data_IF_645462491108
#
_entry.id   IF_645462491108
#
_cell.length_a   1.000
_cell.length_b   1.000
_cell.length_c   1.000
_cell.angle_alpha   90.00
_cell.angle_beta   90.00
_cell.angle_gamma   90.00
#
_symmetry.space_group_name_H-M   'P 1'
#
loop_
_entity.id
_entity.type
_entity.pdbx_description
1 polymer ?
#
# COMPACT_ATOMS: atom_id res chain seq x y z
N UNK A 1 7.80 -11.89 1.08
CA UNK A 1 8.83 -12.30 2.45
C UNK A 1 8.49 -13.66 3.22
N UNK A 2 7.08 -14.15 2.71
CA UNK A 2 6.68 -15.35 3.93
C UNK A 2 6.73 -16.35 3.47
N UNK A 3 7.14 -16.62 1.96
CA UNK A 3 7.67 -18.06 1.18
C UNK A 3 8.65 -18.61 1.69
N UNK A 4 9.26 -17.92 2.43
CA UNK A 4 10.81 -18.79 2.53
C UNK A 4 10.27 -18.70 4.58
N UNK A 5 9.39 -18.89 4.62
CA UNK A 5 8.87 -19.19 6.15
C UNK A 5 8.01 -20.35 6.15
N UNK A 6 7.32 -20.39 5.03
CA UNK A 6 6.25 -21.59 4.84
C UNK A 6 6.75 -22.94 4.21
N UNK A 7 8.11 -23.24 4.39
CA UNK A 7 8.80 -24.61 3.79
C UNK A 7 8.77 -25.56 5.54
N UNK A 8 8.15 -24.73 6.38
CA UNK A 8 8.60 -26.07 7.06
C UNK A 8 7.07 -26.54 7.85
N UNK A 9 6.47 -27.38 7.51
CA UNK A 9 5.49 -27.68 7.38
C UNK A 9 5.49 -28.52 9.15
N UNK A 10 5.09 -27.97 9.83
CA UNK A 10 5.42 -28.32 11.31
C UNK A 10 3.71 -28.57 11.55
N UNK A 11 3.83 -30.40 12.38
CA UNK A 11 2.08 -30.96 12.44
C UNK A 11 1.44 -30.35 13.25
N UNK A 12 1.99 -29.27 13.92
CA UNK A 12 0.93 -29.16 15.28
C UNK A 12 0.79 -27.47 15.30
N UNK A 13 1.66 -26.80 14.27
CA UNK A 13 1.72 -25.47 14.12
C UNK A 13 0.64 -23.84 14.25
N UNK A 14 -0.35 -24.25 13.84
CA UNK A 14 -1.65 -23.48 13.43
C UNK A 14 -1.30 -22.09 14.37
N UNK A 15 -1.75 -22.64 15.74
CA UNK A 15 -2.18 -21.65 17.16
C UNK A 15 -1.04 -20.42 17.29
N UNK A 16 0.26 -21.05 17.37
CA UNK A 16 1.54 -20.31 17.35
C UNK A 16 2.35 -20.08 16.01
N UNK A 17 1.51 -19.99 15.07
CA UNK A 17 1.72 -18.77 13.91
C UNK A 17 0.59 -17.41 13.85
N UNK A 18 -0.54 -17.85 13.68
CA UNK A 18 -1.12 -16.74 14.25
C UNK A 18 -1.38 -15.79 15.54
N UNK A 19 -0.64 -16.71 16.60
CA UNK A 19 0.01 -15.15 17.58
C UNK A 19 1.11 -14.75 17.46
N UNK A 20 1.97 -15.04 16.43
CA UNK A 20 3.24 -14.27 16.06
C UNK A 20 3.01 -13.44 14.64
N UNK A 21 2.13 -13.91 13.92
CA UNK A 21 2.00 -12.81 12.48
C UNK A 21 1.03 -11.67 12.47
N UNK A 22 0.02 -12.51 14.26
CA UNK A 22 -1.15 -11.10 14.50
C UNK A 22 -0.83 -10.09 14.11
N UNK A 23 0.01 -9.73 15.30
CA UNK A 23 0.70 -8.38 15.79
C UNK A 23 1.40 -7.64 14.41
N UNK A 24 2.30 -8.74 13.83
CA UNK A 24 2.84 -7.83 12.77
C UNK A 24 1.66 -7.20 11.77
N UNK A 25 0.49 -7.86 11.62
CA UNK A 25 -0.61 -7.70 10.41
C UNK A 25 -1.31 -6.02 11.09
N UNK A 26 -1.52 -6.32 12.73
CA UNK A 26 -1.84 -5.61 13.45
C UNK A 26 -0.64 -3.94 12.96
N UNK A 27 0.41 -4.38 12.98
CA UNK A 27 0.88 -2.98 13.23
C UNK A 27 1.34 -2.16 11.38
N UNK A 28 1.40 -3.28 10.69
CA UNK A 28 1.21 -2.79 9.14
C UNK A 28 -0.24 -1.73 8.55
N UNK A 29 -0.87 -2.54 9.55
CA UNK A 29 -2.60 -2.37 9.40
C UNK A 29 -2.66 -0.91 10.08
N UNK A 30 -2.70 -0.61 10.70
CA UNK A 30 -1.90 0.67 11.53
C UNK A 30 -1.27 1.83 10.38
N UNK A 31 -0.42 1.24 9.81
CA UNK A 31 0.54 2.10 9.56
C UNK A 31 -0.47 2.57 7.87
N UNK A 32 -0.74 1.73 7.40
CA UNK A 32 -1.13 1.86 5.59
C UNK A 32 -2.76 2.87 6.15
N UNK A 33 -3.56 2.76 7.63
CA UNK A 33 -4.73 3.68 7.52
C UNK A 33 -4.39 4.22 8.71
N UNK A 34 -3.52 4.71 9.48
CA UNK A 34 -3.35 5.73 10.43
C UNK A 34 -2.01 6.58 10.31
N UNK A 35 -0.90 5.67 9.96
CA UNK A 35 0.20 6.11 9.23
C UNK A 35 -0.50 7.09 8.38
N UNK A 36 -0.16 6.54 7.11
CA UNK A 36 -0.40 7.33 5.64
C UNK A 36 -1.62 8.14 6.29
N UNK A 37 -2.77 7.52 6.44
CA UNK A 37 -3.98 8.84 6.41
C UNK A 37 -3.49 9.82 7.48
N UNK A 38 -2.99 9.81 8.23
CA UNK A 38 -2.81 11.13 9.07
C UNK A 38 -1.44 12.03 8.78
N UNK A 39 -0.36 11.35 7.97
CA UNK A 39 0.66 11.92 7.68
C UNK A 39 0.41 12.78 5.93
N UNK A 40 -0.61 11.99 5.65
CA UNK A 40 -1.22 13.05 4.38
C UNK A 40 -1.88 14.38 4.66
N UNK A 41 -2.45 14.69 6.36
CA UNK A 41 -3.46 15.46 6.66
C UNK A 41 -2.46 16.84 6.56
N UNK A 42 -1.27 17.28 6.64
CA UNK A 42 -0.57 18.26 5.99
C UNK A 42 -0.88 19.51 5.57
N UNK A 43 -1.54 19.27 4.29
CA UNK A 43 -2.48 19.74 3.24
C UNK A 43 -3.39 20.57 4.39
N UNK A 44 -3.21 22.02 4.51
CA UNK A 44 -3.86 22.76 5.41
C UNK A 44 -5.72 22.60 4.59
N UNK A 45 -6.17 22.26 3.95
CA UNK A 45 -7.42 22.13 3.13
C UNK A 45 -8.02 21.20 2.91
N UNK A 46 -7.24 20.26 3.05
CA UNK A 46 -7.23 18.66 2.23
C UNK A 46 -7.36 17.55 3.47
N UNK A 47 -7.53 18.02 4.82
CA UNK A 47 -7.40 16.87 5.57
C UNK A 47 -8.61 15.56 5.36
N UNK A 48 -9.56 15.89 4.91
CA UNK A 48 -11.27 15.09 5.09
C UNK A 48 -10.78 14.42 3.88
N UNK A 49 -10.27 14.91 2.85
CA UNK A 49 -9.71 13.89 1.96
C UNK A 49 -8.45 13.27 1.94
N UNK A 50 -7.90 13.57 2.68
CA UNK A 50 -6.08 12.75 3.26
C UNK A 50 -6.78 11.18 3.97
N UNK A 51 -7.38 11.56 4.98
CA UNK A 51 -7.83 10.30 5.61
C UNK A 51 -9.15 9.36 5.06
N UNK A 52 -10.69 10.38 4.47
CA UNK A 52 -11.02 9.52 3.76
C UNK A 52 -10.83 8.79 2.55
N UNK A 53 -9.83 9.14 1.67
CA UNK A 53 -9.49 8.61 0.78
C UNK A 53 -8.60 7.59 0.83
N UNK A 54 -7.83 7.80 1.92
CA UNK A 54 -6.59 6.78 2.32
C UNK A 54 -7.59 5.47 2.28
N UNK A 55 -8.53 5.84 3.47
CA UNK A 55 -9.48 4.45 3.90
C UNK A 55 -9.95 4.01 2.81
N UNK A 56 -10.65 4.63 1.75
CA UNK A 56 -10.90 3.82 0.60
C UNK A 56 -10.51 3.46 -0.68
N UNK A 57 -9.48 4.01 -0.53
CA UNK A 57 -8.27 3.19 -1.41
C UNK A 57 -7.54 1.85 -0.86
N UNK A 58 -6.94 2.37 0.36
CA UNK A 58 -6.61 1.31 1.03
C UNK A 58 -7.47 0.09 1.53
N UNK A 59 -8.38 -0.13 1.66
CA UNK A 59 -9.47 -0.87 1.83
C UNK A 59 -9.85 -1.66 0.74
N UNK A 60 -9.46 -1.06 -0.62
CA UNK A 60 -10.16 -1.61 -2.00
C UNK A 60 -8.70 -1.84 -2.63
N UNK A 61 -7.98 -1.73 -2.04
CA UNK A 61 -6.30 -2.32 -2.36
C UNK A 61 -5.87 -3.54 -2.14
N UNK A 62 -6.04 -3.86 -0.67
CA UNK A 62 -6.23 -4.61 0.01
C UNK A 62 -7.24 -5.97 -0.37
N UNK A 63 -8.09 -5.91 -0.61
CA UNK A 63 -9.44 -6.93 -1.14
C UNK A 63 -8.93 -6.97 -2.30
N UNK A 64 -8.52 -6.02 -3.58
CA UNK A 64 -7.95 -6.70 -4.80
C UNK A 64 -6.61 -7.18 -4.98
N UNK A 65 -5.67 -6.38 -3.97
CA UNK A 65 -4.57 -7.36 -3.52
C UNK A 65 -4.64 -8.62 -3.46
N UNK A 66 -5.52 -9.02 -2.76
CA UNK A 66 -5.81 -10.78 -1.89
C UNK A 66 -6.13 -11.46 -3.07
N UNK A 67 -7.18 -10.79 -4.15
CA UNK A 67 -7.38 -11.58 -5.35
C UNK A 67 -5.94 -11.86 -6.07
N UNK A 68 -5.49 -11.08 -6.48
CA UNK A 68 -4.42 -10.94 -7.52
C UNK A 68 -3.52 -11.23 -7.37
N UNK A 69 -2.82 -11.62 -5.29
CA UNK A 69 -1.44 -12.18 -4.93
C UNK A 69 -1.66 -13.38 -5.00
N UNK A 70 -3.30 -13.82 -4.41
CA UNK A 70 -4.10 -15.33 -4.32
C UNK A 70 -4.00 -15.80 -6.37
N UNK A 71 -4.11 -15.43 -6.80
CA UNK A 71 -3.66 -15.66 -8.73
C UNK A 71 -2.17 -15.40 -8.97
N UNK A 72 -1.65 -15.09 -8.72
CA UNK A 72 -0.25 -14.96 -9.46
C UNK A 72 0.83 -16.23 -8.25
N UNK A 73 0.90 -15.90 -7.25
CA UNK A 73 1.96 -16.75 -5.84
C UNK A 73 1.25 -17.50 -5.81
N UNK A 74 0.15 -18.20 -5.24
CA UNK A 74 -0.77 -19.20 -4.39
C UNK A 74 -1.58 -20.28 -5.05
N UNK A 75 -1.78 -19.87 -6.48
CA UNK A 75 -2.97 -20.39 -7.14
C UNK A 75 -2.58 -22.41 -7.05
N UNK A 76 -3.28 -22.82 -6.24
CA UNK A 76 -3.72 -24.43 -6.04
C UNK A 76 -4.32 -25.01 -6.56
N UNK A 77 -4.76 -25.71 -7.57
CA UNK A 77 -6.20 -26.70 -7.77
C UNK A 77 -7.44 -25.23 -8.17
N UNK A 78 -6.39 -24.30 -8.89
CA UNK A 78 -7.76 -23.14 -8.95
C UNK A 78 -8.44 -22.70 -7.46
N UNK A 79 -7.87 -22.74 -6.42
CA UNK A 79 -8.36 -22.03 -5.20
C UNK A 79 -6.78 -21.24 -4.46
N UNK A 80 -7.27 -20.14 -3.81
CA UNK A 80 -5.74 -20.23 -2.75
C UNK A 80 -6.14 -19.62 -1.57
N UNK A 81 -5.72 -19.46 -0.32
CA UNK A 81 -5.87 -20.01 0.78
C UNK A 81 -5.74 -18.48 1.20
N UNK A 82 -6.69 -18.07 2.29
CA UNK A 82 -6.76 -16.65 2.73
C UNK A 82 -6.43 -16.61 4.32
N UNK A 83 -5.22 -16.06 4.95
CA UNK A 83 -4.75 -16.08 6.14
C UNK A 83 -4.16 -15.12 6.67
N UNK A 84 -3.52 -14.81 7.46
CA UNK A 84 -3.10 -13.81 8.19
C UNK A 84 -1.67 -12.90 7.09
N UNK A 85 -0.98 -13.87 6.80
CA UNK A 85 0.29 -13.62 5.85
C UNK A 85 -0.51 -12.92 4.57
N UNK A 86 -1.53 -13.63 3.99
CA UNK A 86 -1.75 -12.63 2.91
C UNK A 86 -2.97 -11.44 2.87
N UNK A 87 -3.20 -11.17 4.53
CA UNK A 87 -3.28 -10.05 4.47
C UNK A 87 -2.49 -9.04 5.29
N UNK A 88 -1.09 -9.53 5.42
CA UNK A 88 0.37 -8.73 5.76
C UNK A 88 0.58 -8.35 4.33
N UNK A 89 0.63 -9.59 3.66
CA UNK A 89 0.86 -9.07 1.99
C UNK A 89 -0.13 -7.99 1.41
N UNK A 90 -0.91 -8.07 1.00
CA UNK A 90 -2.05 -7.11 0.67
C UNK A 90 -2.13 -6.14 1.44
N UNK A 91 -1.54 -5.81 2.57
CA UNK A 91 -1.42 -4.72 3.19
C UNK A 91 -0.30 -4.08 2.77
N UNK A 92 0.65 -4.54 2.31
CA UNK A 92 2.17 -3.92 1.72
C UNK A 92 1.87 -3.19 0.12
N UNK A 93 1.26 -3.94 -0.29
CA UNK A 93 0.27 -3.35 -1.51
C UNK A 93 -0.60 -2.47 -1.63
N UNK A 94 -1.58 -2.68 -0.25
CA UNK A 94 -2.07 -1.32 -0.45
C UNK A 94 -1.30 0.03 -0.12
N UNK A 95 0.03 -0.39 1.06
CA UNK A 95 0.88 0.97 1.14
C UNK A 95 1.52 1.20 -0.20
N UNK A 96 2.17 0.41 -1.44
CA UNK A 96 2.04 0.97 -2.35
C UNK A 96 1.65 1.88 -2.87
N UNK A 97 0.39 1.64 -3.05
CA UNK A 97 -1.10 2.39 -3.77
C UNK A 97 -0.92 3.82 -3.02
N UNK A 98 -0.54 3.67 -1.44
CA UNK A 98 -0.76 5.37 -0.94
C UNK A 98 0.76 5.75 -1.09
N UNK A 99 1.75 5.33 -1.51
CA UNK A 99 3.01 5.67 -1.45
C UNK A 99 2.62 6.64 -2.98
N UNK A 100 2.14 6.48 -3.63
CA UNK A 100 1.59 6.62 -5.27
C UNK A 100 0.99 7.68 -4.95
N UNK A 101 -0.67 7.39 -4.15
CA UNK A 101 -1.24 8.44 -3.76
C UNK A 101 -0.65 9.68 -3.47
N UNK A 102 0.22 9.92 -2.42
CA UNK A 102 0.80 10.98 -2.21
C UNK A 102 1.63 11.98 -2.53
N UNK A 103 2.38 11.47 -4.05
CA UNK A 103 2.62 12.12 -5.49
C UNK A 103 1.26 12.89 -6.17
N UNK A 104 -0.10 12.38 -5.99
CA UNK A 104 -0.87 12.84 -6.50
C UNK A 104 -1.64 13.43 -5.64
N UNK A 105 -1.39 13.73 -4.47
CA UNK A 105 -2.15 14.00 -3.12
C UNK A 105 -2.86 15.10 -3.35
N UNK A 106 -4.17 15.98 -3.20
CA UNK A 106 -5.19 16.92 -3.63
C UNK A 106 -5.62 17.13 -5.06
N UNK A 107 -5.01 16.45 -6.19
CA UNK A 107 -5.01 16.20 -7.44
C UNK A 107 -6.12 15.58 -8.18
N UNK A 108 -6.60 14.26 -7.43
CA UNK A 108 -7.21 13.47 -8.31
C UNK A 108 -8.04 13.50 -7.24
N UNK A 109 -9.74 12.95 -7.87
CA UNK A 109 -10.60 12.61 -7.60
C UNK A 109 -10.94 10.74 -7.04
N UNK A 110 -11.14 10.49 -6.12
CA UNK A 110 -11.51 8.96 -5.53
C UNK A 110 -11.75 8.24 -6.89
N UNK A 111 -12.88 8.09 -7.74
CA UNK A 111 -12.41 7.69 -9.18
C UNK A 111 -11.61 7.07 -9.63
N UNK A 112 -10.56 8.61 -10.04
CA UNK A 112 -9.35 8.39 -10.02
C UNK A 112 -8.12 7.46 -9.26
N UNK A 113 -8.16 7.65 -8.18
CA UNK A 113 -7.77 6.81 -6.95
C UNK A 113 -7.94 5.34 -6.96
N UNK A 114 -9.23 5.12 -7.15
CA UNK A 114 -9.91 3.33 -7.55
C UNK A 114 -9.13 3.00 -8.82
N UNK A 115 -9.18 3.80 -9.95
CA UNK A 115 -8.66 3.25 -11.32
C UNK A 115 -7.28 3.31 -10.88
N UNK A 116 -6.24 3.95 -10.78
CA UNK A 116 -4.71 3.68 -10.43
C UNK A 116 -4.64 2.67 -9.88
N UNK A 117 -5.56 2.75 -8.42
CA UNK A 117 -5.19 1.22 -7.20
C UNK A 117 -5.52 -0.04 -8.10
N UNK A 118 -6.55 -0.42 -8.82
CA UNK A 118 -6.67 -1.45 -9.96
C UNK A 118 -5.44 -1.87 -11.08
N UNK A 119 -4.88 -0.79 -11.58
CA UNK A 119 -3.73 -0.77 -12.49
C UNK A 119 -2.19 -0.69 -11.56
N UNK A 120 -2.17 -0.25 -10.55
CA UNK A 120 -1.41 -0.23 -10.07
C UNK A 120 -0.99 -1.66 -8.79
N UNK A 121 -1.69 -1.94 -8.76
CA UNK A 121 -2.05 -3.73 -7.92
C UNK A 121 -1.31 -4.66 -8.89
N UNK A 122 -1.75 -5.02 -9.77
CA UNK A 122 -1.18 -5.66 -10.84
C UNK A 122 -0.14 -5.75 -11.19
N UNK A 123 0.24 -4.29 -11.42
CA UNK A 123 2.04 -3.97 -12.28
C UNK A 123 2.94 -4.16 -11.03
N UNK A 124 2.33 -3.78 -9.52
CA UNK A 124 3.12 -3.95 -8.36
C UNK A 124 3.32 -5.67 -7.74
N UNK A 125 2.70 -6.26 -8.05
CA UNK A 125 2.52 -7.56 -7.68
C UNK A 125 3.16 -8.63 -8.54
N UNK A 126 2.71 -8.09 -10.24
CA UNK A 126 3.77 -9.18 -11.34
C UNK A 126 5.11 -8.60 -11.14
N UNK A 127 5.56 -7.02 -10.94
CA UNK A 127 6.41 -6.93 -10.92
C UNK A 127 7.93 -7.55 -9.34
N UNK A 128 6.96 -7.54 -8.54
CA UNK A 128 7.50 -8.06 -7.42
C UNK A 128 7.88 -9.85 -7.72
N UNK A 129 6.33 -10.56 -8.16
CA UNK A 129 6.65 -11.95 -8.54
C UNK A 129 8.07 -12.12 -9.45
N UNK A 130 8.33 -11.57 -10.98
CA UNK A 130 9.54 -11.25 -11.52
C UNK A 130 10.27 -11.01 -10.58
N UNK A 131 10.90 -10.55 -10.36
CA UNK A 131 11.81 -9.93 -9.15
C UNK A 131 11.79 -11.27 -7.82
N UNK A 132 11.07 -11.48 -7.39
CA UNK A 132 11.48 -12.51 -6.26
C UNK A 132 11.56 -13.85 -6.91
N UNK A 133 10.47 -14.41 -7.41
CA UNK A 133 10.52 -16.06 -7.92
C UNK A 133 11.01 -16.39 -9.17
N UNK A 134 11.50 -15.18 -10.27
CA UNK A 134 12.54 -15.67 -11.25
C UNK A 134 13.70 -15.24 -11.25
N UNK A 135 14.01 -13.63 -10.87
CA UNK A 135 15.01 -13.46 -10.72
C UNK A 135 15.59 -13.28 -9.38
N UNK A 136 15.61 -14.36 -8.40
CA UNK A 136 15.75 -14.60 -6.86
C UNK A 136 16.60 -13.11 -5.87
N UNK A 137 15.97 -12.32 -6.71
CA UNK A 137 16.25 -10.86 -5.55
C UNK A 137 15.87 -11.17 -4.38
N UNK A 138 16.30 -9.99 -3.57
CA UNK A 138 16.23 -10.15 -1.93
C UNK A 138 15.89 -8.74 -2.03
N UNK A 139 14.66 -8.77 -1.28
CA UNK A 139 14.54 -7.27 -1.00
C UNK A 139 13.49 -7.22 0.65
N UNK A 140 13.94 -7.90 1.88
CA UNK A 140 13.37 -7.74 3.01
C UNK A 140 12.61 -6.60 3.54
N UNK A 141 13.32 -5.64 3.22
CA UNK A 141 12.61 -4.28 3.57
C UNK A 141 11.39 -3.41 2.89
N UNK A 142 11.34 -4.31 1.29
CA UNK A 142 10.44 -3.73 0.68
C UNK A 142 11.04 -2.24 -0.43
N UNK A 143 12.36 -2.05 -0.42
CA UNK A 143 12.77 -1.04 -0.63
C UNK A 143 12.53 -0.57 -1.98
N UNK A 144 12.48 -1.59 -2.83
CA UNK A 144 12.72 -1.74 -4.91
C UNK A 144 11.28 -2.12 -4.45
N UNK A 145 10.52 -3.03 -4.07
CA UNK A 145 9.33 -3.80 -4.70
C UNK A 145 8.01 -2.91 -4.22
N UNK A 146 8.30 -2.24 -2.78
CA UNK A 146 7.11 -0.93 -2.38
C UNK A 146 7.66 0.14 -2.80
N UNK A 147 8.59 0.69 -1.57
CA UNK A 147 9.14 2.15 -1.86
C UNK A 147 9.57 2.88 -3.10
N UNK A 148 10.34 1.95 -3.81
CA UNK A 148 11.00 2.50 -5.03
C UNK A 148 9.58 2.55 -6.01
N UNK A 149 9.21 1.60 -5.96
CA UNK A 149 7.90 1.20 -6.94
C UNK A 149 6.94 2.21 -7.06
N UNK A 150 6.55 2.18 -6.07
CA UNK A 150 4.81 3.17 -5.61
C UNK A 150 5.54 4.58 -5.90
N UNK A 151 7.03 5.19 -5.50
CA UNK A 151 7.14 6.52 -5.82
C UNK A 151 7.33 6.64 -6.99
N UNK A 152 7.91 6.36 -7.67
CA UNK A 152 8.38 6.22 -9.28
C UNK A 152 7.32 5.94 -9.88
N UNK A 153 6.22 4.79 -9.75
CA UNK A 153 4.95 4.87 -10.23
C UNK A 153 4.13 6.25 -10.15
N UNK A 154 3.73 6.26 -8.76
CA UNK A 154 3.36 7.86 -8.25
C UNK A 154 3.88 8.84 -8.84
N UNK A 155 4.70 9.35 -9.29
CA UNK A 155 5.65 10.62 -10.31
C UNK A 155 5.29 10.52 -11.63
N UNK A 156 5.18 8.90 -12.22
CA UNK A 156 5.02 8.61 -13.27
C UNK A 156 3.14 9.06 -13.87
N UNK A 157 2.28 8.39 -12.64
CA UNK A 157 0.66 9.52 -12.63
C UNK A 157 0.76 10.87 -12.53
N UNK A 158 1.74 11.60 -11.52
CA UNK A 158 1.54 12.75 -11.25
C UNK A 158 1.89 14.16 -12.62
N UNK A 159 2.93 13.07 -13.51
CA UNK A 159 3.33 13.38 -14.73
C UNK A 159 2.42 13.56 -16.01
N UNK A 160 1.60 12.09 -15.95
CA UNK A 160 0.47 12.30 -16.50
C UNK A 160 -0.65 12.97 -16.43
N UNK A 161 -1.09 13.39 -15.02
CA UNK A 161 -1.97 14.41 -14.45
C UNK A 161 -1.96 15.64 -14.41
N UNK A 162 -0.13 15.68 -14.99
CA UNK A 162 0.25 17.21 -15.30
C UNK A 162 -1.24 18.06 -15.83
N UNK A 163 -1.81 19.10 -15.34
CA UNK A 163 -2.20 20.26 -16.18
C UNK A 163 -1.57 21.45 -15.80
N UNK A 164 -1.90 22.63 -16.47
CA UNK A 164 -1.47 23.58 -16.39
C UNK A 164 -1.55 24.40 -14.85
N UNK A 165 -0.73 24.21 -13.92
CA UNK A 165 -1.06 23.94 -12.53
C UNK A 165 -0.06 25.68 -12.27
N UNK A 166 -0.82 26.26 -11.40
CA UNK A 166 -0.33 27.75 -10.82
C UNK A 166 0.65 27.01 -9.59
N UNK A 167 1.43 27.19 -10.10
CA UNK A 167 2.78 26.45 -9.40
C UNK A 167 2.75 27.09 -7.78
N UNK A 168 1.87 28.60 -8.13
CA UNK A 168 1.95 29.27 -6.48
C UNK A 168 0.24 28.82 -5.79
N UNK A 169 0.19 28.00 -6.08
CA UNK A 169 -1.42 27.38 -4.78
C UNK A 169 -0.93 27.63 -3.71
N UNK A 170 -1.88 28.59 -3.02
CA UNK A 170 -1.70 28.80 -1.88
C UNK A 170 -2.37 27.62 -0.83
N UNK A 171 -2.83 26.45 -1.26
CA UNK A 171 -3.80 25.55 -0.63
C UNK A 171 -2.83 24.44 -0.68
N UNK A 172 -1.56 24.53 -1.03
CA UNK A 172 -0.18 23.60 -1.35
C UNK A 172 0.79 23.80 -0.37
N UNK A 173 0.08 23.50 1.06
CA UNK A 173 0.60 24.12 2.44
C UNK A 173 0.10 23.23 3.16
N UNK A 174 0.97 23.80 4.87
CA UNK A 174 0.87 23.46 5.92
C UNK A 174 -0.09 25.09 6.64
N UNK A 175 -0.71 24.17 7.74
CA UNK A 175 -0.95 25.34 8.94
C UNK A 175 -0.59 24.50 10.73
N UNK A 176 -0.34 24.88 11.46
CA UNK A 176 -0.10 24.57 12.63
C UNK A 176 -0.77 23.60 12.56
N UNK A 177 -2.02 23.40 13.05
CA UNK A 177 -3.11 22.03 13.45
C UNK A 177 -2.66 20.88 12.49
N UNK A 178 -2.61 21.41 11.36
CA UNK A 178 -2.54 20.13 10.16
C UNK A 178 -1.18 19.34 10.20
N UNK A 179 -0.04 20.39 10.48
CA UNK A 179 1.10 19.70 10.60
C UNK A 179 0.96 19.01 11.97
N UNK A 180 0.51 19.15 12.91
CA UNK A 180 0.02 18.67 14.32
C UNK A 180 -0.90 17.64 14.04
N UNK A 181 -1.81 17.61 13.80
CA UNK A 181 -2.44 16.08 12.75
C UNK A 181 -1.59 15.05 11.85
N UNK A 182 -0.54 15.44 10.97
CA UNK A 182 0.26 15.15 10.55
C UNK A 182 1.43 14.18 11.03
N UNK A 183 1.78 14.57 12.53
CA UNK A 183 2.54 13.89 13.31
C UNK A 183 2.44 12.99 13.63
N UNK A 184 0.97 12.76 13.99
CA UNK A 184 0.07 11.58 14.37
C UNK A 184 0.34 10.05 13.56
N UNK A 185 0.58 10.70 12.03
CA UNK A 185 1.30 9.74 11.21
C UNK A 185 2.61 9.42 10.88
N UNK A 186 3.22 10.09 12.02
CA UNK A 186 4.82 10.12 11.01
C UNK A 186 5.64 9.06 11.86
N UNK A 187 5.35 8.11 12.17
CA UNK A 187 6.16 7.07 12.83
C UNK A 187 5.70 5.10 12.50
#
# INVERSE_FOLDING_TARGET
MIHRLSGLSHPYGGFNYIYRSFPVFQDVNVMVFVGFGFLMTFLKKYGYGAVGFTFLVATFAIEWSTIVRGLIFNLKDGKFEIGVESLIEADFSAAVVLISFGAILGKSSPLQLIIMAIVEVVLSVGNEYLGLEIFEVTDVGGSMFIHAFGAYFGLGVAWILQRDANENNEKEGATYNSDLSAMIGKR
#
